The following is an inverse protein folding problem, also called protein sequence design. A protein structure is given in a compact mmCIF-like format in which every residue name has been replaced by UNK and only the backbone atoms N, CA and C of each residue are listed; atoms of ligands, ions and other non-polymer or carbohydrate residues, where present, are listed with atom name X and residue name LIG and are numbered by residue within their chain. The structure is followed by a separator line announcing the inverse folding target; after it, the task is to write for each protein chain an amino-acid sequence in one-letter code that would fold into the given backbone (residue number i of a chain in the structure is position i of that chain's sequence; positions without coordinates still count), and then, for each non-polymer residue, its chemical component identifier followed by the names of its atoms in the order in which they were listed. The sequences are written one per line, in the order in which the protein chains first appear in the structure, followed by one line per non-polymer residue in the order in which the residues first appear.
data_IF_765447163587
#
_entry.id   IF_765447163587
#
_cell.length_a   1.000
_cell.length_b   1.000
_cell.length_c   1.000
_cell.angle_alpha   90.00
_cell.angle_beta   90.00
_cell.angle_gamma   90.00
#
_symmetry.space_group_name_H-M   'P 1'
#
loop_
_entity.id
_entity.type
_entity.pdbx_description
1 polymer ?
#
# COMPACT_ATOMS: atom_id res chain seq x y z
N UNK A 1 17.23 -4.46 6.85
CA UNK A 1 16.39 -3.58 7.47
C UNK A 1 14.79 -3.83 7.64
N UNK A 2 14.28 -4.17 9.15
CA UNK A 2 12.87 -4.66 9.20
C UNK A 2 12.13 -3.72 9.07
N UNK A 3 11.07 -3.66 8.45
CA UNK A 3 10.23 -2.95 7.86
C UNK A 3 8.82 -3.09 8.27
N UNK A 4 7.43 -2.04 8.67
CA UNK A 4 6.72 -2.07 8.34
C UNK A 4 5.81 -1.28 7.54
N UNK A 5 4.73 -2.19 6.55
CA UNK A 5 4.49 -0.91 6.01
C UNK A 5 2.79 -1.03 6.08
N UNK A 6 2.23 0.18 6.47
CA UNK A 6 0.56 0.46 6.12
C UNK A 6 0.02 1.06 4.70
N UNK A 7 -0.91 0.48 4.29
CA UNK A 7 -1.47 -0.04 3.14
C UNK A 7 -2.73 0.06 3.62
N UNK A 8 -3.61 1.21 2.51
CA UNK A 8 -5.00 1.40 2.62
C UNK A 8 -5.57 2.07 1.80
N UNK A 9 -6.52 1.70 1.03
CA UNK A 9 -7.38 2.29 0.18
C UNK A 9 -8.68 2.41 0.51
N UNK A 10 -9.48 3.62 -0.19
CA UNK A 10 -10.95 4.10 0.33
C UNK A 10 -11.40 4.05 -1.35
N UNK A 11 -10.85 4.06 -2.21
CA UNK A 11 -11.76 3.90 -3.84
C UNK A 11 -10.52 2.25 -4.46
N UNK A 12 -12.07 1.78 -4.93
CA UNK A 12 -11.76 0.97 -6.12
C UNK A 12 -10.76 -0.37 -5.01
N UNK A 13 -11.27 -0.58 -3.40
CA UNK A 13 -10.34 -0.66 -2.66
C UNK A 13 -9.48 -2.17 -2.73
N UNK A 14 -10.41 -3.26 -2.99
CA UNK A 14 -10.06 -4.19 -3.60
C UNK A 14 -8.45 -4.66 -4.55
N UNK A 15 -9.47 -3.93 -5.93
CA UNK A 15 -8.31 -3.76 -7.41
C UNK A 15 -7.14 -3.22 -6.87
N UNK A 16 -6.73 -1.62 -5.52
CA UNK A 16 -5.56 -1.33 -5.59
C UNK A 16 -5.19 -1.82 -4.55
N UNK A 17 -5.61 -2.41 -3.06
CA UNK A 17 -5.06 -3.36 -2.47
C UNK A 17 -4.04 -4.84 -3.47
N UNK A 18 -4.42 -5.47 -4.19
CA UNK A 18 -4.21 -6.60 -4.74
C UNK A 18 -2.87 -5.87 -6.10
N UNK A 19 -3.39 -5.01 -6.71
CA UNK A 19 -2.18 -4.65 -7.32
C UNK A 19 -1.22 -3.84 -6.38
N UNK A 20 -1.59 -3.39 -5.29
CA UNK A 20 -0.09 -2.66 -4.56
C UNK A 20 0.58 -3.63 -3.65
N UNK A 21 -0.13 -4.95 -3.54
CA UNK A 21 0.82 -6.21 -3.18
C UNK A 21 1.10 -7.04 -4.01
N UNK A 22 0.82 -6.97 -4.97
CA UNK A 22 1.41 -7.54 -6.37
C UNK A 22 3.07 -6.83 -6.79
N UNK A 23 2.90 -5.79 -6.90
CA UNK A 23 4.20 -4.52 -7.01
C UNK A 23 4.97 -4.90 -5.70
N UNK A 24 4.69 -4.32 -4.78
CA UNK A 24 5.33 -4.71 -3.25
C UNK A 24 6.30 -6.14 -3.27
N UNK A 25 5.79 -7.28 -3.53
CA UNK A 25 5.82 -8.24 -3.43
C UNK A 25 7.33 -8.26 -4.45
N UNK A 26 7.16 -7.92 -5.90
CA UNK A 26 8.47 -7.76 -6.71
C UNK A 26 9.29 -6.59 -6.02
N UNK A 27 9.02 -5.65 -5.75
CA UNK A 27 10.07 -4.53 -4.87
C UNK A 27 10.96 -5.30 -3.57
N UNK A 28 9.83 -6.20 -2.78
CA UNK A 28 10.36 -6.93 -1.68
C UNK A 28 10.16 -8.30 -1.56
N UNK A 29 10.89 -8.95 -2.29
CA UNK A 29 10.78 -10.96 -2.10
C UNK A 29 10.23 -10.87 -0.69
N UNK A 30 9.83 -12.05 -0.25
CA UNK A 30 9.62 -12.56 1.44
C UNK A 30 8.63 -11.37 1.77
N UNK A 31 8.08 -10.41 1.36
CA UNK A 31 7.34 -9.51 2.13
C UNK A 31 6.15 -10.65 2.75
N UNK A 32 5.58 -10.40 4.12
CA UNK A 32 4.55 -10.96 4.30
C UNK A 32 3.50 -9.74 4.56
N UNK A 33 2.13 -10.10 4.20
CA UNK A 33 0.91 -9.23 4.39
C UNK A 33 -0.26 -9.60 5.38
N UNK A 34 -0.30 -9.08 6.25
CA UNK A 34 -1.38 -9.13 7.46
C UNK A 34 -2.78 -9.45 6.41
N UNK A 35 -3.77 -9.31 7.10
CA UNK A 35 -5.15 -9.64 6.89
C UNK A 35 -5.82 -8.09 6.73
N UNK A 36 -6.61 -8.26 5.45
CA UNK A 36 -7.38 -6.76 5.28
C UNK A 36 -7.98 -6.86 6.14
N UNK A 37 -8.66 -5.25 7.04
CA UNK A 37 -9.12 -5.14 7.85
C UNK A 37 -9.85 -3.84 7.02
N UNK A 38 -11.83 -3.98 7.30
CA UNK A 38 -12.11 -2.55 6.39
C UNK A 38 -12.18 -1.62 7.98
N UNK A 39 -12.37 -0.37 7.87
CA UNK A 39 -12.61 0.70 8.73
C UNK A 39 -13.23 1.88 7.87
N UNK A 40 -14.27 2.81 8.75
CA UNK A 40 -14.83 3.33 8.27
C UNK A 40 -14.46 4.68 9.02
N UNK A 41 -14.54 5.62 8.42
CA UNK A 41 -13.75 7.08 8.57
C UNK A 41 -14.68 7.56 10.26
N UNK A 42 -14.37 8.08 10.57
CA UNK A 42 -14.96 8.92 12.25
C UNK A 42 -15.31 10.73 11.58
N UNK A 43 -16.49 10.91 11.68
CA UNK A 43 -16.79 12.32 11.40
C UNK A 43 -16.69 12.44 9.88
N UNK A 44 -16.89 11.75 8.64
CA UNK A 44 -16.55 12.03 7.76
C UNK A 44 -17.37 11.42 6.73
N UNK A 45 -17.85 11.59 5.78
CA UNK A 45 -18.62 11.08 4.84
C UNK A 45 -17.70 10.58 3.64
N UNK A 46 -16.89 9.29 3.39
CA UNK A 46 -16.30 8.46 2.70
C UNK A 46 -16.76 6.97 2.57
N UNK A 47 -15.59 6.48 1.56
CA UNK A 47 -15.54 4.85 1.23
C UNK A 47 -15.22 4.60 2.72
N UNK A 48 -15.60 3.22 2.83
CA UNK A 48 -14.66 2.60 3.73
C UNK A 48 -13.27 2.62 3.25
N UNK A 49 -11.97 2.06 4.31
CA UNK A 49 -11.25 1.78 3.74
C UNK A 49 -10.89 0.62 3.60
N UNK A 50 -9.89 0.12 3.12
CA UNK A 50 -8.99 -1.41 3.31
C UNK A 50 -8.06 -1.22 3.39
N UNK A 51 -7.73 -1.68 4.78
CA UNK A 51 -6.13 -1.60 5.46
C UNK A 51 -5.76 -2.88 5.55
N UNK A 52 -4.16 -3.01 5.69
CA UNK A 52 -3.89 -3.93 6.14
C UNK A 52 -2.03 -3.74 6.68
N UNK A 53 -1.59 -4.29 7.04
CA UNK A 53 -0.38 -4.26 7.25
C UNK A 53 1.04 -5.26 6.81
N UNK A 54 1.96 -4.77 6.25
CA UNK A 54 2.53 -5.43 6.08
C UNK A 54 4.36 -5.39 6.24
N UNK A 55 4.94 -6.57 6.50
CA UNK A 55 6.54 -7.13 7.32
C UNK A 55 7.18 -7.49 5.99
N UNK A 56 8.24 -7.05 6.18
CA UNK A 56 9.63 -7.51 5.09
C UNK A 56 11.09 -7.15 5.66
N UNK A 57 11.83 -7.97 5.49
CA UNK A 57 13.51 -7.51 5.79
C UNK A 57 13.74 -7.14 4.34
N UNK A 58 14.86 -5.74 4.25
CA UNK A 58 15.21 -5.62 2.92
C UNK A 58 16.06 -5.17 3.16
N UNK A 59 17.30 -5.71 2.01
CA UNK A 59 18.40 -4.62 1.77
C UNK A 59 18.20 -3.24 1.58
N UNK A 60 17.15 -2.77 1.14
CA UNK A 60 17.11 -1.47 0.64
C UNK A 60 17.51 -0.47 1.55
N UNK A 61 18.43 0.91 1.45
CA UNK A 61 18.43 1.61 2.33
C UNK A 61 17.11 2.87 2.43
N UNK A 62 16.74 3.37 3.35
CA UNK A 62 15.23 3.68 3.65
C UNK A 62 15.10 5.13 2.46
N UNK A 63 16.14 5.77 1.94
CA UNK A 63 16.29 6.52 0.88
C UNK A 63 15.59 5.56 -0.53
N UNK A 64 15.75 4.80 -0.71
CA UNK A 64 15.97 4.07 -1.87
C UNK A 64 14.64 3.50 -1.58
N UNK A 65 14.37 2.80 -0.42
CA UNK A 65 12.63 2.27 -0.12
C UNK A 65 11.58 3.10 -0.51
N UNK A 66 12.00 4.27 0.74
CA UNK A 66 10.40 5.39 -0.27
C UNK A 66 10.80 5.97 -1.24
N UNK A 67 12.00 6.47 -2.03
CA UNK A 67 11.88 6.60 -3.64
C UNK A 67 11.08 4.90 -4.69
N UNK A 68 11.15 3.85 -3.99
CA UNK A 68 10.51 3.24 -4.81
C UNK A 68 9.06 2.81 -4.23
N UNK A 69 8.69 3.44 -3.35
CA UNK A 69 6.72 3.37 -2.72
C UNK A 69 6.38 4.29 -3.15
N UNK A 70 7.11 5.39 -3.45
CA UNK A 70 6.66 6.65 -4.02
C UNK A 70 6.09 6.26 -5.74
N UNK A 71 7.36 5.51 -6.57
CA UNK A 71 6.89 5.74 -7.49
C UNK A 71 5.76 4.00 -8.09
N UNK A 72 5.68 3.13 -7.04
CA UNK A 72 4.40 2.43 -6.71
C UNK A 72 3.25 3.25 -6.55
N UNK A 73 3.37 4.55 -5.64
CA UNK A 73 2.29 5.62 -5.48
C UNK A 73 1.14 6.22 -7.16
N UNK A 74 2.38 6.43 -7.28
CA UNK A 74 2.22 7.66 -8.85
C UNK A 74 1.55 6.75 -9.88
N UNK A 75 2.47 5.17 -9.65
CA UNK A 75 1.98 4.67 -10.72
C UNK A 75 0.18 4.40 -10.37
N UNK A 76 -0.30 4.29 -9.54
CA UNK A 76 -1.21 3.69 -9.01
C UNK A 76 -2.55 5.25 -9.33
N UNK A 77 -2.36 6.02 -8.92
CA UNK A 77 -2.62 7.43 -9.58
C UNK A 77 -2.78 7.43 -11.16
N UNK A 78 -1.59 7.25 -11.73
CA UNK A 78 -1.31 7.33 -13.32
C UNK A 78 -2.83 6.78 -13.44
N UNK A 79 -3.15 5.35 -13.18
CA UNK A 79 -3.66 4.47 -13.66
C UNK A 79 -4.96 4.63 -13.26
N UNK A 80 -5.69 5.80 -12.13
CA UNK A 80 -7.37 5.98 -11.82
C UNK A 80 -7.17 5.14 -10.92
N UNK A 81 -6.40 4.04 -10.13
CA UNK A 81 -6.37 3.29 -8.87
C UNK A 81 -6.44 3.94 -7.70
N UNK A 82 -5.65 5.64 -7.58
CA UNK A 82 -5.74 5.46 -6.09
C UNK A 82 -5.78 7.03 -6.43
N UNK A 83 -6.75 7.96 -5.73
CA UNK A 83 -7.02 9.36 -5.77
C UNK A 83 -5.16 9.89 -5.13
N UNK A 84 -5.04 11.17 -6.33
CA UNK A 84 -3.74 11.55 -5.57
C UNK A 84 -4.25 12.60 -4.25
N UNK A 85 -3.22 12.83 -3.68
CA UNK A 85 -3.17 14.26 -2.47
C UNK A 85 -2.18 14.38 -1.51
#
# INVERSE_FOLDING_TARGET
MKITLAIGSNILQQKNIDEAQSRLRHLLPGIVFGEAVWTTPIGIQSDRFLNLLAYADTPLSLDHLQEALKRIREFLQENGLVQGN
#
